data_IF_091267199885
#
_entry.id   IF_091267199885
#
_cell.length_a   1.000
_cell.length_b   1.000
_cell.length_c   1.000
_cell.angle_alpha   90.00
_cell.angle_beta   90.00
_cell.angle_gamma   90.00
#
_symmetry.space_group_name_H-M   'P 1'
#
loop_
_entity.id
_entity.type
_entity.pdbx_description
1 polymer ?
#
# COMPACT_ATOMS: atom_id res chain seq x y z
N UNK A 1 54.77 -10.09 57.77
CA UNK A 1 54.19 -9.77 56.13
C UNK A 1 52.94 -9.91 55.82
N UNK A 2 52.04 -11.11 56.34
CA UNK A 2 50.68 -11.18 56.27
C UNK A 2 50.01 -10.24 56.91
N UNK A 3 50.02 -9.37 57.73
CA UNK A 3 48.88 -8.20 57.96
C UNK A 3 48.89 -7.08 57.14
N UNK A 4 49.99 -7.36 56.26
CA UNK A 4 50.13 -5.98 55.04
C UNK A 4 49.22 -6.69 54.17
N UNK A 5 49.35 -8.00 53.73
CA UNK A 5 48.82 -8.42 52.47
C UNK A 5 47.24 -8.19 52.51
N UNK A 6 46.97 -9.17 53.93
CA UNK A 6 45.51 -8.77 54.47
C UNK A 6 44.78 -7.10 54.66
N UNK A 7 45.77 -6.43 54.71
CA UNK A 7 45.21 -4.93 54.39
C UNK A 7 44.77 -4.47 53.01
N UNK A 8 45.77 -4.83 52.23
CA UNK A 8 45.85 -4.56 50.52
C UNK A 8 44.63 -5.11 50.31
N UNK A 9 43.96 -6.95 50.50
CA UNK A 9 42.96 -7.32 50.29
C UNK A 9 41.54 -6.62 50.43
N UNK A 10 41.75 -6.27 51.65
CA UNK A 10 40.69 -5.38 51.87
C UNK A 10 40.59 -4.11 51.76
N UNK A 11 41.19 -3.64 51.22
CA UNK A 11 41.20 -2.62 50.57
C UNK A 11 41.21 -2.62 48.61
N UNK A 12 41.33 -3.93 48.82
CA UNK A 12 40.59 -4.33 46.98
C UNK A 12 39.29 -4.36 46.83
N UNK A 13 38.53 -4.97 47.90
CA UNK A 13 37.27 -5.48 48.31
C UNK A 13 36.68 -4.19 48.54
N UNK A 14 36.96 -3.07 49.41
CA UNK A 14 36.04 -1.97 49.23
C UNK A 14 36.02 -0.90 48.48
N UNK A 15 37.28 -1.08 47.17
CA UNK A 15 37.24 -0.56 45.65
C UNK A 15 36.31 -1.12 45.24
N UNK A 16 35.74 -2.31 45.04
CA UNK A 16 35.24 -3.19 44.22
C UNK A 16 33.65 -3.12 44.73
N UNK A 17 33.08 -1.96 45.48
CA UNK A 17 31.92 -1.35 45.45
C UNK A 17 31.10 -1.35 43.48
N UNK A 18 30.54 -2.08 43.21
CA UNK A 18 29.86 -2.05 42.04
C UNK A 18 29.89 -0.61 41.54
N UNK A 19 30.40 -0.41 40.23
CA UNK A 19 29.46 0.94 39.48
C UNK A 19 28.00 0.25 39.28
N UNK A 20 27.39 0.09 39.67
CA UNK A 20 25.86 -0.11 39.52
C UNK A 20 25.59 1.44 39.25
N UNK A 21 25.54 1.46 37.66
CA UNK A 21 25.19 2.17 36.85
C UNK A 21 23.57 2.55 37.33
N UNK A 22 23.28 3.53 37.51
CA UNK A 22 22.00 4.32 38.25
C UNK A 22 21.04 4.53 36.98
N UNK A 23 20.01 3.71 37.16
CA UNK A 23 18.99 4.06 36.06
C UNK A 23 18.62 5.43 35.92
N UNK A 24 19.15 5.97 35.24
CA UNK A 24 19.16 7.54 34.77
C UNK A 24 17.72 7.87 33.50
N UNK A 25 16.97 8.63 33.74
CA UNK A 25 16.17 8.83 32.68
C UNK A 25 15.96 10.83 32.38
N UNK A 26 15.97 10.99 31.54
CA UNK A 26 16.34 12.12 30.66
C UNK A 26 15.97 12.36 29.29
N UNK A 27 15.39 13.75 28.95
CA UNK A 27 15.14 14.32 27.56
C UNK A 27 16.64 13.80 26.87
N UNK A 28 16.59 13.01 25.38
CA UNK A 28 17.86 12.88 24.93
C UNK A 28 17.38 13.26 23.69
N UNK A 29 15.80 13.57 23.10
CA UNK A 29 15.44 14.51 21.93
C UNK A 29 14.18 15.58 22.45
N UNK A 30 14.75 16.48 22.61
CA UNK A 30 13.67 17.94 22.26
C UNK A 30 13.70 18.50 20.92
N UNK A 31 12.67 19.29 20.38
CA UNK A 31 12.98 19.86 19.37
C UNK A 31 13.12 21.66 19.61
N UNK A 32 14.00 22.19 18.92
CA UNK A 32 14.84 23.67 19.15
C UNK A 32 13.42 24.45 18.60
N UNK A 33 13.18 23.92 17.86
CA UNK A 33 11.91 25.19 16.81
C UNK A 33 10.79 23.92 16.38
N UNK A 34 9.61 24.43 16.59
CA UNK A 34 8.48 23.66 16.25
C UNK A 34 7.63 24.52 15.29
N UNK A 35 6.85 24.15 14.30
CA UNK A 35 6.07 24.78 13.81
C UNK A 35 4.42 24.39 13.90
N UNK A 36 3.62 25.49 13.52
CA UNK A 36 2.39 25.26 13.31
C UNK A 36 1.92 24.47 12.49
N UNK A 37 0.66 22.89 13.27
CA UNK A 37 0.87 21.66 12.72
C UNK A 37 1.55 20.70 12.60
N UNK A 38 3.23 20.95 13.27
CA UNK A 38 3.65 20.05 13.00
C UNK A 38 3.78 18.96 13.90
N UNK A 39 4.01 17.64 13.60
CA UNK A 39 4.34 16.72 14.46
C UNK A 39 5.95 16.52 14.11
N UNK A 40 6.02 16.03 15.54
CA UNK A 40 7.46 16.42 15.96
C UNK A 40 7.55 15.09 17.32
N UNK A 41 8.97 14.31 17.54
CA UNK A 41 9.18 13.74 18.59
C UNK A 41 9.36 14.40 19.40
N UNK A 42 9.54 13.60 20.71
CA UNK A 42 10.01 13.66 22.19
C UNK A 42 10.66 12.52 22.46
N UNK A 43 11.90 12.47 22.34
CA UNK A 43 12.85 11.24 23.11
C UNK A 43 13.42 11.48 24.19
N UNK A 44 12.69 10.37 25.13
CA UNK A 44 13.39 9.94 26.47
C UNK A 44 14.33 8.70 26.53
N UNK A 45 15.37 9.35 26.82
CA UNK A 45 16.59 8.14 26.89
C UNK A 45 16.26 7.53 28.96
N UNK A 46 16.47 6.20 29.01
CA UNK A 46 16.94 5.56 29.70
C UNK A 46 18.19 4.74 29.76
N UNK A 47 19.12 4.47 30.53
CA UNK A 47 20.33 4.05 30.93
C UNK A 47 20.69 3.61 31.87
N UNK A 48 21.47 2.29 31.67
CA UNK A 48 21.65 1.38 31.95
C UNK A 48 20.01 0.18 32.16
N UNK A 49 18.82 0.02 31.58
CA UNK A 49 17.98 -0.50 32.14
C UNK A 49 18.00 -1.84 31.35
N UNK A 50 19.06 -1.94 30.27
CA UNK A 50 18.73 -3.22 29.85
C UNK A 50 17.33 -4.06 29.07
N UNK A 51 17.28 -5.03 29.09
CA UNK A 51 16.22 -6.07 28.96
C UNK A 51 14.66 -5.32 29.84
N UNK A 52 14.99 -5.42 31.23
CA UNK A 52 13.66 -4.21 31.68
C UNK A 52 13.01 -3.36 31.20
N UNK A 53 13.30 -2.85 29.80
CA UNK A 53 12.89 -1.97 29.13
C UNK A 53 11.49 -1.77 28.99
N UNK A 54 10.90 -3.10 28.61
CA UNK A 54 9.54 -3.58 28.79
C UNK A 54 7.98 -3.36 29.80
N UNK A 55 9.21 -2.61 31.37
CA UNK A 55 8.62 -3.25 32.63
C UNK A 55 8.37 -1.76 32.75
N UNK A 56 8.71 -0.47 32.02
CA UNK A 56 8.46 0.62 32.35
C UNK A 56 6.75 1.22 31.40
N UNK A 57 6.12 2.00 32.73
CA UNK A 57 5.20 2.54 32.53
C UNK A 57 5.06 4.25 32.16
N UNK A 58 5.14 4.52 31.39
CA UNK A 58 4.67 6.32 30.46
C UNK A 58 3.28 6.61 31.01
N UNK A 59 3.19 7.92 31.70
CA UNK A 59 2.09 8.90 31.60
C UNK A 59 2.12 10.58 31.91
N UNK A 60 1.77 10.65 30.55
CA UNK A 60 1.44 12.30 30.75
C UNK A 60 0.41 12.66 31.56
N UNK A 61 1.04 14.05 31.92
CA UNK A 61 -0.01 14.94 32.98
C UNK A 61 -1.28 14.92 32.33
N UNK A 62 -2.44 14.41 32.45
CA UNK A 62 -3.99 14.33 31.70
C UNK A 62 -4.78 15.92 31.77
N UNK A 63 -3.72 16.67 32.46
CA UNK A 63 -4.45 17.94 32.65
C UNK A 63 -3.74 18.87 31.09
N UNK A 64 -3.17 18.35 30.89
CA UNK A 64 -2.75 19.15 29.61
C UNK A 64 -3.09 18.82 27.95
N UNK A 65 -3.76 20.05 27.54
CA UNK A 65 -4.35 19.46 26.30
C UNK A 65 -3.28 19.34 25.11
N UNK A 66 -1.94 19.29 25.65
CA UNK A 66 -1.08 18.64 24.46
C UNK A 66 -0.63 17.55 24.73
N UNK A 67 -1.28 16.11 24.55
CA UNK A 67 -0.80 14.59 24.62
C UNK A 67 -0.19 14.05 23.33
N UNK A 68 0.14 12.97 23.87
CA UNK A 68 0.80 12.85 22.69
C UNK A 68 0.31 11.82 22.12
N UNK A 69 0.17 11.50 20.67
CA UNK A 69 -0.41 11.08 19.38
C UNK A 69 -0.58 9.57 19.58
N UNK A 70 -0.37 9.32 20.45
CA UNK A 70 0.00 7.32 21.15
C UNK A 70 0.46 7.40 22.62
N UNK A 71 -0.04 6.65 22.97
CA UNK A 71 -0.15 5.86 24.39
C UNK A 71 0.69 5.51 24.67
N UNK A 72 1.36 4.66 23.61
CA UNK A 72 2.58 3.55 23.73
C UNK A 72 3.54 4.52 22.90
N UNK A 73 5.22 4.71 23.67
CA UNK A 73 6.37 5.06 22.91
C UNK A 73 6.52 3.74 21.34
N UNK A 74 7.50 4.45 20.83
CA UNK A 74 8.36 3.92 20.08
C UNK A 74 9.54 3.70 20.54
N UNK A 75 10.26 2.09 20.80
CA UNK A 75 11.38 1.55 21.58
C UNK A 75 12.00 1.45 21.00
N UNK A 76 13.36 1.87 20.95
CA UNK A 76 14.19 1.72 20.20
C UNK A 76 15.52 1.00 21.43
N UNK A 77 15.69 -0.22 21.65
CA UNK A 77 17.19 -0.30 22.09
C UNK A 77 18.79 -0.42 21.62
N UNK A 78 19.33 0.24 22.13
CA UNK A 78 21.07 0.32 21.54
C UNK A 78 22.12 0.05 22.96
N UNK A 79 22.50 -1.57 22.89
CA UNK A 79 22.45 -2.11 24.29
C UNK A 79 22.29 -2.29 25.40
N UNK A 80 22.60 -1.42 26.51
CA UNK A 80 22.11 -1.14 27.88
C UNK A 80 21.27 0.31 28.21
N UNK A 81 20.96 0.80 26.80
CA UNK A 81 20.50 1.99 26.94
C UNK A 81 19.10 2.07 25.99
N UNK A 82 17.88 2.33 25.99
CA UNK A 82 16.33 2.87 25.57
C UNK A 82 15.89 3.92 25.26
N UNK A 83 15.70 4.01 24.39
CA UNK A 83 15.11 4.96 23.83
C UNK A 83 13.32 4.85 23.89
N UNK A 84 13.13 5.79 24.06
CA UNK A 84 11.35 5.97 23.86
C UNK A 84 10.63 7.34 23.54
N UNK A 85 10.23 6.98 22.30
CA UNK A 85 9.74 8.29 21.64
C UNK A 85 8.32 8.29 21.85
N UNK A 86 7.96 10.04 22.22
CA UNK A 86 6.26 9.75 21.69
C UNK A 86 6.36 11.25 20.53
N UNK A 87 5.29 10.90 19.82
CA UNK A 87 4.96 12.19 19.04
C UNK A 87 3.61 12.93 19.43
N UNK A 88 4.18 14.07 19.22
CA UNK A 88 3.42 14.93 19.32
C UNK A 88 3.06 15.97 17.91
N UNK A 89 1.68 16.73 18.11
CA UNK A 89 1.15 17.23 17.19
C UNK A 89 0.77 18.86 18.01
N UNK A 90 1.09 20.02 17.33
CA UNK A 90 1.13 21.42 17.64
C UNK A 90 -0.07 21.93 16.52
N UNK A 91 -1.45 21.66 17.67
CA UNK A 91 -2.66 22.53 17.15
C UNK A 91 -3.04 23.76 17.07
N UNK A 92 -1.93 24.63 16.37
CA UNK A 92 -2.39 26.10 16.18
C UNK A 92 -1.45 27.47 17.85
N UNK A 93 -0.82 26.75 18.52
CA UNK A 93 -0.26 27.66 19.59
C UNK A 93 0.75 28.25 19.23
N UNK A 94 0.83 29.35 19.75
CA UNK A 94 1.95 30.06 19.23
C UNK A 94 3.12 29.74 20.70
N UNK A 95 2.92 28.43 21.65
CA UNK A 95 3.63 28.15 22.46
C UNK A 95 3.65 26.78 22.62
N UNK A 96 4.05 26.01 22.24
CA UNK A 96 4.05 24.32 22.80
C UNK A 96 4.20 24.17 24.02
N UNK A 97 3.10 23.76 25.26
CA UNK A 97 3.89 23.18 26.41
C UNK A 97 4.00 21.72 26.47
N UNK A 98 4.61 21.18 26.58
CA UNK A 98 4.82 19.97 27.19
C UNK A 98 4.77 19.64 28.37
N UNK A 99 3.62 18.30 28.69
CA UNK A 99 3.24 17.91 30.04
C UNK A 99 4.32 17.29 31.12
N UNK A 100 4.17 17.08 32.23
CA UNK A 100 4.92 16.80 33.06
C UNK A 100 4.39 15.36 32.41
N UNK A 101 6.00 14.28 32.53
CA UNK A 101 5.96 12.89 32.13
C UNK A 101 6.37 11.64 33.74
N UNK A 102 5.42 11.18 33.72
CA UNK A 102 5.14 10.40 35.45
C UNK A 102 5.72 9.08 34.83
N UNK A 103 6.90 8.71 34.85
CA UNK A 103 7.86 7.55 34.64
C UNK A 103 7.83 6.24 35.46
N UNK A 104 6.80 5.57 35.89
CA UNK A 104 7.31 4.33 37.01
C UNK A 104 7.74 3.05 36.16
N UNK A 105 8.32 2.98 37.17
CA UNK A 105 9.44 1.60 36.91
C UNK A 105 9.75 0.66 38.75
N UNK A 106 9.66 -0.45 38.64
CA UNK A 106 9.71 -1.11 39.80
C UNK A 106 10.75 -0.62 40.75
N UNK A 107 11.66 0.25 40.70
CA UNK A 107 12.71 0.62 41.34
C UNK A 107 12.43 2.05 41.65
N UNK A 108 11.98 2.98 40.62
CA UNK A 108 11.38 4.37 41.47
C UNK A 108 10.81 4.79 40.42
N UNK A 109 9.07 5.78 41.19
CA UNK A 109 8.77 6.43 40.16
C UNK A 109 9.70 8.39 39.88
N UNK A 110 9.65 8.36 38.48
CA UNK A 110 10.20 9.32 38.11
C UNK A 110 9.38 10.40 37.57
N UNK A 111 9.38 12.14 37.66
CA UNK A 111 8.90 12.64 37.28
C UNK A 111 9.83 13.56 36.37
N UNK A 112 9.82 13.70 34.72
CA UNK A 112 10.21 15.18 34.31
C UNK A 112 9.69 16.01 34.06
N UNK A 113 10.35 17.45 34.06
CA UNK A 113 9.56 18.58 33.78
C UNK A 113 8.95 18.96 32.45
N UNK A 114 8.14 19.93 32.64
CA UNK A 114 7.64 20.74 31.83
C UNK A 114 8.91 21.21 30.88
N UNK A 115 8.28 21.64 29.68
CA UNK A 115 9.26 22.48 28.56
C UNK A 115 8.34 22.90 27.30
N UNK A 116 9.16 24.06 27.28
CA UNK A 116 8.14 25.00 26.49
C UNK A 116 9.12 25.25 25.55
N UNK A 117 7.93 24.91 24.30
CA UNK A 117 8.72 25.62 22.73
C UNK A 117 7.84 26.44 22.16
N UNK A 118 9.13 27.25 21.48
CA UNK A 118 8.39 28.50 20.41
C UNK A 118 7.91 27.98 19.51
N UNK A 119 6.70 28.19 18.53
CA UNK A 119 5.67 27.85 18.11
C UNK A 119 6.31 29.02 16.43
N UNK A 120 7.06 28.75 15.20
CA UNK A 120 7.02 29.32 14.23
C UNK A 120 6.04 29.43 13.03
N UNK A 121 5.50 30.71 12.87
CA UNK A 121 4.64 30.39 11.47
C UNK A 121 5.79 30.11 10.04
N UNK A 122 5.22 29.42 9.41
CA UNK A 122 5.84 29.49 7.96
C UNK A 122 5.36 30.57 6.96
N UNK A 123 6.24 31.13 6.05
CA UNK A 123 5.97 31.66 5.32
C UNK A 123 5.88 30.79 4.20
N UNK A 124 4.20 30.93 3.71
CA UNK A 124 4.11 29.63 2.50
C UNK A 124 4.03 30.34 1.08
N UNK A 125 4.71 29.41 -0.22
CA UNK A 125 3.72 29.74 -1.36
C UNK A 125 2.65 29.38 -1.58
N UNK A 126 2.02 29.70 -3.44
CA UNK A 126 0.79 29.49 -3.24
C UNK A 126 0.82 27.90 -3.54
N UNK A 127 1.58 27.08 -3.62
CA UNK A 127 1.42 25.62 -4.17
C UNK A 127 1.85 24.79 -3.13
N UNK A 128 1.88 25.44 -1.81
CA UNK A 128 2.10 24.70 -0.40
C UNK A 128 0.68 24.14 -0.35
N UNK A 129 0.64 22.37 0.40
CA UNK A 129 -0.32 22.10 0.54
C UNK A 129 -0.99 22.19 2.23
N UNK A 130 -0.05 22.24 2.75
CA UNK A 130 -0.27 22.52 4.66
C UNK A 130 0.77 21.17 5.31
N UNK A 131 1.29 20.70 4.46
CA UNK A 131 1.55 19.52 4.69
C UNK A 131 3.28 19.83 5.17
N UNK A 132 3.48 19.22 6.61
CA UNK A 132 5.00 19.71 7.19
C UNK A 132 5.53 18.18 7.56
N UNK A 133 6.41 17.78 7.26
CA UNK A 133 6.92 16.08 7.16
C UNK A 133 8.42 15.96 7.02
N UNK A 134 9.17 15.20 7.88
CA UNK A 134 10.57 15.22 7.55
C UNK A 134 10.84 14.32 6.49
N UNK A 135 9.70 13.80 5.78
CA UNK A 135 9.96 13.23 4.17
C UNK A 135 8.46 11.98 3.90
N UNK A 136 8.69 12.59 2.40
CA UNK A 136 7.26 12.26 1.76
C UNK A 136 8.12 12.13 0.66
N UNK A 137 7.57 10.47 0.06
CA UNK A 137 7.26 9.74 -0.69
C UNK A 137 6.15 8.96 -1.54
N UNK A 138 5.91 9.40 -2.73
CA UNK A 138 4.74 9.09 -3.47
C UNK A 138 5.28 7.50 -3.80
N UNK A 139 4.29 6.70 -3.63
CA UNK A 139 4.55 4.66 -3.73
C UNK A 139 3.68 4.47 -5.13
N UNK A 140 2.43 5.44 -4.90
CA UNK A 140 2.00 4.49 -6.21
C UNK A 140 1.03 6.00 -6.82
N UNK A 141 0.55 5.83 -7.79
CA UNK A 141 0.10 6.94 -8.90
C UNK A 141 -1.36 6.40 -9.98
N UNK A 142 -2.52 6.88 -9.73
CA UNK A 142 -3.16 6.45 -10.72
C UNK A 142 -3.88 7.43 -10.74
N UNK A 143 -4.95 7.23 -12.44
CA UNK A 143 -5.33 8.28 -12.74
C UNK A 143 -6.35 7.28 -14.06
N UNK A 144 -7.25 8.28 -13.88
CA UNK A 144 -9.08 7.65 -13.96
C UNK A 144 -9.56 8.39 -14.56
N UNK A 145 -10.43 8.69 -15.89
CA UNK A 145 -11.26 9.32 -16.44
C UNK A 145 -12.58 9.42 -14.85
N UNK A 146 -12.64 10.65 -14.46
CA UNK A 146 -13.98 11.13 -14.08
C UNK A 146 -15.39 11.18 -14.86
N UNK A 147 -15.10 12.47 -15.35
CA UNK A 147 -16.17 13.03 -16.51
C UNK A 147 -15.60 13.10 -17.77
N UNK A 148 -16.34 13.61 -18.27
CA UNK A 148 -16.01 14.09 -19.84
C UNK A 148 -14.58 15.09 -19.90
N UNK A 149 -14.53 15.87 -19.19
CA UNK A 149 -13.87 17.12 -18.18
C UNK A 149 -13.13 17.26 -17.77
N UNK A 150 -12.90 16.08 -16.43
CA UNK A 150 -12.16 15.80 -15.31
C UNK A 150 -11.83 14.40 -15.67
N UNK A 151 -10.62 14.46 -14.61
CA UNK A 151 -9.93 12.88 -14.39
C UNK A 151 -9.84 13.16 -12.85
N UNK A 152 -9.87 11.57 -12.46
CA UNK A 152 -9.29 11.24 -10.80
C UNK A 152 -8.34 10.99 -10.88
N UNK A 153 -7.41 11.38 -10.08
CA UNK A 153 -6.03 11.13 -9.50
C UNK A 153 -5.92 10.44 -8.18
N UNK A 154 -5.32 9.33 -8.10
CA UNK A 154 -5.51 8.66 -6.57
C UNK A 154 -3.90 8.78 -6.41
N UNK A 155 -3.63 9.10 -5.29
CA UNK A 155 -2.06 9.21 -4.75
C UNK A 155 -1.68 8.03 -3.19
N UNK A 156 -0.85 7.24 -3.51
CA UNK A 156 -0.75 6.98 -2.33
C UNK A 156 0.45 7.49 -1.68
N UNK A 157 0.52 7.96 -1.01
CA UNK A 157 2.07 8.60 -0.18
C UNK A 157 2.34 7.68 1.31
N UNK A 158 3.70 7.31 1.21
CA UNK A 158 4.58 7.29 2.56
C UNK A 158 5.47 8.14 2.82
N UNK A 159 5.06 8.62 4.91
CA UNK A 159 5.16 9.74 4.70
C UNK A 159 6.49 9.53 6.54
N UNK A 160 6.93 10.28 6.76
CA UNK A 160 7.69 10.55 7.94
C UNK A 160 6.97 11.99 9.03
N UNK A 161 6.96 11.67 10.38
CA UNK A 161 6.83 12.46 10.77
C UNK A 161 5.87 13.77 10.36
N UNK A 162 4.95 12.91 9.23
CA UNK A 162 4.07 14.28 8.73
C UNK A 162 2.47 14.43 8.77
N UNK A 163 1.99 15.69 9.06
CA UNK A 163 0.56 15.79 8.81
C UNK A 163 0.06 15.95 8.02
N UNK A 164 0.17 14.77 7.50
CA UNK A 164 -0.82 14.25 6.12
C UNK A 164 -2.37 14.55 5.92
N UNK A 165 -3.27 14.65 6.97
CA UNK A 165 -4.74 14.72 7.46
C UNK A 165 -4.90 16.22 6.79
N UNK A 166 -3.86 17.64 7.03
CA UNK A 166 -3.88 18.74 6.11
C UNK A 166 -3.85 18.98 5.14
N UNK A 167 -3.49 17.92 4.31
CA UNK A 167 -2.63 17.92 3.11
C UNK A 167 -4.58 18.29 2.32
N UNK A 168 -3.87 19.87 1.51
CA UNK A 168 -5.30 20.81 0.35
C UNK A 168 -4.54 21.27 -0.52
N UNK A 169 -4.85 21.09 -1.60
CA UNK A 169 -4.24 21.75 -2.81
C UNK A 169 -5.23 22.65 -3.48
N UNK A 170 -5.11 23.57 -2.71
CA UNK A 170 -6.14 24.95 -3.28
C UNK A 170 -6.83 25.33 -4.00
N UNK A 171 -6.28 24.73 -5.48
CA UNK A 171 -6.45 24.68 -6.90
C UNK A 171 -7.69 23.97 -7.25
N UNK A 172 -8.25 23.32 -6.15
CA UNK A 172 -9.10 22.02 -6.94
C UNK A 172 -9.96 22.06 -5.61
N UNK A 173 -11.26 21.39 -6.03
CA UNK A 173 -12.04 21.56 -4.80
C UNK A 173 -12.57 19.82 -4.14
N UNK A 174 -12.82 19.17 -5.25
CA UNK A 174 -12.90 17.87 -5.27
C UNK A 174 -11.79 17.04 -5.03
N UNK A 175 -11.46 17.05 -3.42
CA UNK A 175 -9.90 16.06 -2.99
C UNK A 175 -10.31 15.61 -1.55
N UNK A 176 -9.78 14.85 -1.24
CA UNK A 176 -9.80 14.09 0.14
C UNK A 176 -8.62 13.09 0.25
N UNK A 177 -8.71 12.34 1.53
CA UNK A 177 -7.94 11.34 2.00
C UNK A 177 -8.84 10.57 1.96
N UNK A 178 -9.17 9.54 1.19
CA UNK A 178 -9.90 8.04 0.92
C UNK A 178 -9.23 6.97 2.61
N UNK A 179 -8.24 7.13 2.94
CA UNK A 179 -7.54 5.79 3.79
C UNK A 179 -6.19 6.66 4.54
N UNK A 180 -5.83 6.39 5.73
CA UNK A 180 -4.80 6.60 6.38
C UNK A 180 -4.53 5.76 7.52
N UNK A 181 -3.57 5.51 7.86
CA UNK A 181 -2.76 4.31 8.50
C UNK A 181 -1.45 5.12 9.06
N UNK A 182 -1.56 5.48 10.55
CA UNK A 182 -0.55 5.69 11.35
C UNK A 182 0.25 5.03 11.92
N UNK A 183 1.45 4.80 12.03
CA UNK A 183 2.21 3.97 13.13
C UNK A 183 3.28 4.58 13.47
N UNK A 184 3.57 5.36 14.49
CA UNK A 184 4.60 6.42 14.67
C UNK A 184 4.70 7.19 13.94
N UNK A 185 6.26 7.41 13.45
CA UNK A 185 6.67 8.39 12.68
C UNK A 185 6.01 8.39 11.49
N UNK A 186 5.60 7.30 11.03
CA UNK A 186 5.34 6.74 9.52
C UNK A 186 3.83 6.70 9.53
N UNK A 187 3.46 7.19 8.50
CA UNK A 187 2.23 7.21 8.02
C UNK A 187 2.06 6.60 6.20
N UNK A 188 0.76 5.88 5.93
CA UNK A 188 0.97 5.83 5.06
C UNK A 188 -0.91 6.23 4.87
N UNK A 189 -0.81 7.25 3.49
CA UNK A 189 -2.50 7.86 3.07
C UNK A 189 -2.54 7.62 1.54
N UNK A 190 -4.10 6.78 1.31
CA UNK A 190 -4.59 7.32 -0.32
C UNK A 190 -5.25 8.72 -0.56
N UNK A 191 -4.84 9.28 -0.63
CA UNK A 191 -5.35 10.86 -1.62
C UNK A 191 -5.93 11.07 -2.27
N UNK A 192 -7.36 11.30 -3.03
CA UNK A 192 -7.58 11.46 -4.04
C UNK A 192 -7.93 13.17 -4.63
N UNK A 193 -7.84 13.51 -5.54
CA UNK A 193 -7.92 14.78 -6.43
C UNK A 193 -8.58 15.12 -7.89
N UNK A 194 -9.65 15.00 -8.36
CA UNK A 194 -9.95 15.64 -9.12
C UNK A 194 -9.67 16.87 -10.08
N UNK A 195 -9.48 17.02 -11.30
CA UNK A 195 -8.24 17.65 -11.85
C UNK A 195 -8.48 17.83 -13.33
N UNK A 196 -8.58 18.61 -14.01
CA UNK A 196 -9.34 19.06 -15.32
C UNK A 196 -8.36 18.01 -16.23
N UNK A 197 -9.29 17.32 -17.26
CA UNK A 197 -8.58 16.38 -18.33
C UNK A 197 -7.46 16.63 -19.40
N UNK A 198 -7.72 18.26 -19.60
CA UNK A 198 -6.23 18.92 -20.00
C UNK A 198 -4.76 18.98 -19.25
N UNK A 199 -4.47 18.32 -18.02
CA UNK A 199 -3.57 18.38 -17.25
C UNK A 199 -2.61 17.46 -17.16
N UNK A 200 -1.18 17.42 -17.51
CA UNK A 200 -0.43 16.52 -17.64
C UNK A 200 0.32 15.69 -16.54
N UNK A 201 -0.17 16.99 -15.32
CA UNK A 201 1.11 16.87 -14.14
C UNK A 201 0.42 17.55 -13.17
N UNK A 202 0.45 17.10 -11.68
CA UNK A 202 -0.24 17.29 -10.70
C UNK A 202 1.15 17.91 -9.66
N UNK A 203 1.20 19.11 -9.37
CA UNK A 203 2.48 19.75 -9.27
C UNK A 203 1.98 20.10 -7.35
N UNK A 204 2.62 20.32 -6.61
CA UNK A 204 2.43 21.03 -5.51
C UNK A 204 3.98 20.70 -4.58
N UNK A 205 3.51 21.39 -3.50
CA UNK A 205 4.93 21.31 -2.42
C UNK A 205 4.01 21.45 -0.93
N UNK A 206 5.42 20.64 -0.27
CA UNK A 206 4.98 20.55 1.22
C UNK A 206 6.47 20.95 1.84
N UNK A 207 6.42 21.32 3.28
CA UNK A 207 7.72 22.02 4.29
C UNK A 207 8.80 20.49 4.76
N UNK A 208 9.59 20.59 4.28
CA UNK A 208 10.81 19.60 4.76
C UNK A 208 11.12 20.06 5.81
N UNK A 209 10.70 19.40 7.41
CA UNK A 209 11.39 19.40 8.31
C UNK A 209 12.78 19.02 8.60
N UNK A 210 13.72 18.23 7.64
CA UNK A 210 14.82 18.01 7.82
C UNK A 210 16.02 18.52 6.74
N UNK A 211 15.25 19.04 5.62
CA UNK A 211 15.87 20.10 4.30
C UNK A 211 15.69 21.45 4.71
N UNK A 212 14.64 22.27 6.00
CA UNK A 212 13.88 23.17 6.11
C UNK A 212 13.77 24.05 5.10
N UNK A 213 13.05 23.66 4.00
CA UNK A 213 12.71 24.26 2.63
C UNK A 213 11.13 23.22 2.22
N UNK A 214 10.61 24.32 1.40
CA UNK A 214 9.83 23.57 0.36
C UNK A 214 10.13 22.89 -0.42
N UNK A 215 9.61 21.52 -0.44
CA UNK A 215 9.67 20.53 -1.72
C UNK A 215 9.10 20.22 -2.77
N UNK A 216 8.80 20.19 -4.09
CA UNK A 216 8.10 19.95 -4.80
C UNK A 216 7.93 18.92 -5.03
N UNK A 217 6.82 18.43 -5.44
CA UNK A 217 6.18 16.99 -5.92
C UNK A 217 5.50 17.34 -6.66
N UNK A 218 5.84 16.36 -8.05
CA UNK A 218 5.07 15.99 -9.24
C UNK A 218 4.67 14.78 -9.76
N UNK A 219 3.46 14.51 -10.09
CA UNK A 219 2.56 13.58 -9.95
C UNK A 219 2.52 13.24 -11.38
N UNK A 220 2.39 12.65 -12.55
CA UNK A 220 2.41 12.73 -13.95
C UNK A 220 0.87 12.31 -14.34
N UNK A 221 0.21 12.44 -14.75
CA UNK A 221 -1.24 12.45 -15.30
C UNK A 221 -1.38 11.69 -16.17
N UNK A 222 -1.02 10.27 -16.45
CA UNK A 222 -1.02 9.19 -17.79
C UNK A 222 -3.00 8.74 -17.16
N UNK A 223 -3.80 8.95 -17.87
CA UNK A 223 -5.60 8.62 -17.66
C UNK A 223 -4.95 7.22 -18.29
N UNK A 224 -5.37 6.07 -17.88
CA UNK A 224 -5.66 4.43 -18.50
C UNK A 224 -6.85 4.77 -18.64
N UNK A 225 -6.88 4.99 -20.40
CA UNK A 225 -8.81 4.78 -20.67
C UNK A 225 -8.77 3.16 -20.30
N UNK A 226 -9.49 3.59 -18.97
CA UNK A 226 -10.87 1.78 -19.18
C UNK A 226 -11.72 2.63 -19.91
N UNK A 227 -11.73 2.05 -20.89
CA UNK A 227 -12.68 1.57 -22.26
C UNK A 227 -13.67 0.99 -21.31
N UNK A 228 -14.93 1.13 -20.56
CA UNK A 228 -15.80 0.84 -19.80
C UNK A 228 -15.33 -0.91 -20.01
N UNK A 229 -14.72 -1.21 -19.23
CA UNK A 229 -14.71 -2.42 -18.83
C UNK A 229 -15.46 -2.87 -17.53
N UNK A 230 -16.70 -3.24 -17.90
CA UNK A 230 -17.64 -3.54 -16.78
C UNK A 230 -18.15 -4.42 -17.86
N UNK A 231 -17.78 -5.73 -17.69
CA UNK A 231 -18.33 -6.78 -17.91
C UNK A 231 -17.40 -7.24 -19.31
N UNK A 232 -16.09 -7.47 -19.03
CA UNK A 232 -15.37 -8.49 -20.26
C UNK A 232 -15.95 -9.66 -19.42
N UNK A 233 -16.59 -10.05 -20.08
CA UNK A 233 -16.48 -11.85 -19.81
C UNK A 233 -15.64 -12.12 -20.21
N UNK A 234 -14.78 -12.91 -19.66
CA UNK A 234 -13.47 -13.58 -19.90
C UNK A 234 -13.23 -13.94 -21.49
N UNK A 235 -12.58 -13.51 -21.88
CA UNK A 235 -12.10 -13.64 -23.30
C UNK A 235 -11.96 -15.03 -23.86
N UNK A 236 -12.71 -15.81 -24.24
CA UNK A 236 -12.19 -17.38 -24.27
C UNK A 236 -10.61 -17.58 -24.78
N UNK A 237 -10.14 -16.85 -25.44
CA UNK A 237 -9.13 -17.36 -25.98
C UNK A 237 -7.76 -17.18 -25.09
N UNK A 238 -7.85 -16.78 -24.10
CA UNK A 238 -6.62 -16.59 -23.07
C UNK A 238 -6.98 -16.50 -21.88
N UNK A 239 -8.24 -17.76 -21.93
CA UNK A 239 -8.99 -18.06 -20.33
C UNK A 239 -7.32 -19.14 -19.49
N UNK A 240 -6.66 -18.23 -18.31
CA UNK A 240 -5.59 -19.07 -17.42
C UNK A 240 -6.29 -19.75 -16.72
N UNK A 241 -7.78 -20.50 -16.82
CA UNK A 241 -7.86 -21.36 -16.20
C UNK A 241 -8.03 -22.47 -17.02
N UNK A 242 -8.53 -22.26 -19.04
CA UNK A 242 -7.57 -23.60 -19.62
C UNK A 242 -6.17 -23.93 -19.38
N UNK A 243 -5.38 -22.94 -19.60
CA UNK A 243 -4.13 -23.12 -19.36
C UNK A 243 -3.35 -24.31 -18.19
N UNK A 244 -4.51 -23.75 -16.62
CA UNK A 244 -4.48 -24.46 -15.38
C UNK A 244 -5.15 -25.73 -15.19
N UNK A 245 -6.37 -26.21 -16.39
CA UNK A 245 -6.64 -27.40 -16.67
C UNK A 245 -5.72 -28.05 -17.89
N UNK A 246 -5.11 -27.80 -18.55
CA UNK A 246 -4.42 -28.79 -19.26
C UNK A 246 -2.91 -28.67 -18.33
N UNK A 247 -2.44 -28.16 -17.72
CA UNK A 247 -1.23 -28.18 -16.42
C UNK A 247 -1.53 -29.45 -16.01
N UNK A 248 -2.75 -29.24 -14.62
CA UNK A 248 -3.36 -30.57 -14.03
C UNK A 248 -3.22 -31.84 -14.80
N UNK A 249 -4.05 -31.89 -15.98
CA UNK A 249 -4.45 -33.17 -16.98
C UNK A 249 -2.80 -33.36 -17.01
N UNK A 250 -1.73 -32.68 -17.14
CA UNK A 250 -0.38 -32.93 -17.80
C UNK A 250 0.38 -33.75 -16.45
N UNK A 251 0.43 -32.97 -15.56
CA UNK A 251 0.79 -33.43 -14.34
C UNK A 251 0.07 -34.58 -13.63
N UNK A 252 -1.28 -34.95 -13.80
CA UNK A 252 -1.92 -36.01 -13.56
C UNK A 252 -0.86 -37.69 -14.67
N UNK A 253 -1.00 -37.45 -16.04
CA UNK A 253 0.08 -37.80 -16.61
C UNK A 253 1.36 -38.56 -16.35
N UNK A 254 2.27 -37.56 -15.85
CA UNK A 254 3.51 -37.88 -15.21
C UNK A 254 3.63 -38.55 -13.83
N UNK A 255 2.04 -38.24 -13.06
CA UNK A 255 2.19 -38.84 -11.95
C UNK A 255 1.93 -40.29 -11.97
N UNK A 256 0.52 -40.39 -13.03
CA UNK A 256 0.37 -41.99 -13.13
C UNK A 256 1.33 -42.78 -14.05
N UNK A 257 2.44 -41.89 -14.87
CA UNK A 257 3.69 -42.47 -15.45
C UNK A 257 4.89 -42.81 -14.34
N UNK A 258 5.04 -42.40 -13.40
CA UNK A 258 6.21 -42.35 -12.26
C UNK A 258 5.04 -43.57 -11.77
N UNK A 259 3.59 -43.45 -11.04
CA UNK A 259 3.34 -44.72 -10.83
C UNK A 259 3.33 -45.80 -11.51
N UNK A 260 3.19 -46.07 -12.50
CA UNK A 260 3.45 -47.56 -13.32
C UNK A 260 4.60 -47.60 -13.48
N UNK A 261 5.71 -46.72 -13.31
CA UNK A 261 7.49 -46.85 -13.35
C UNK A 261 7.48 -48.02 -11.92
N UNK A 262 7.09 -47.30 -10.71
CA UNK A 262 7.18 -47.99 -9.61
C UNK A 262 6.25 -49.35 -9.38
N UNK A 263 5.24 -49.54 -9.55
CA UNK A 263 4.31 -50.40 -9.23
C UNK A 263 4.09 -51.47 -10.20
N UNK A 264 4.63 -50.75 -11.60
CA UNK A 264 4.14 -51.47 -13.13
C UNK A 264 3.17 -52.89 -13.08
N UNK A 265 2.22 -52.02 -12.86
CA UNK A 265 0.99 -52.06 -12.99
C UNK A 265 0.21 -51.79 -13.85
N UNK A 266 -0.46 -52.70 -15.34
CA UNK A 266 -1.15 -52.17 -17.00
C UNK A 266 -2.04 -51.37 -16.30
N UNK A 267 -3.04 -50.99 -15.20
CA UNK A 267 -4.19 -50.19 -15.23
C UNK A 267 -3.78 -48.90 -15.52
N UNK A 268 -2.78 -48.53 -14.96
CA UNK A 268 -2.01 -47.10 -14.92
C UNK A 268 -1.80 -46.44 -16.42
N UNK A 269 -1.56 -47.51 -17.12
CA UNK A 269 -1.43 -47.19 -18.60
C UNK A 269 -2.51 -46.37 -19.38
N UNK A 270 -3.68 -47.54 -19.13
CA UNK A 270 -4.90 -47.04 -19.66
C UNK A 270 -5.54 -45.94 -19.08
N UNK A 271 -5.06 -45.21 -18.24
CA UNK A 271 -5.55 -44.10 -17.72
C UNK A 271 -5.06 -43.16 -18.13
N UNK A 272 -3.20 -43.74 -18.45
CA UNK A 272 -2.68 -42.04 -19.20
C UNK A 272 -3.40 -42.10 -20.76
N UNK A 273 -3.46 -43.41 -21.12
CA UNK A 273 -4.31 -42.83 -23.03
C UNK A 273 -5.44 -42.51 -22.33
N UNK A 274 -6.59 -42.55 -21.51
CA UNK A 274 -7.58 -41.36 -21.66
C UNK A 274 -7.77 -40.19 -21.39
N UNK A 275 -6.57 -39.68 -20.64
CA UNK A 275 -6.29 -38.58 -19.81
C UNK A 275 -5.62 -37.74 -21.24
N UNK A 276 -4.66 -38.41 -22.19
CA UNK A 276 -4.07 -37.74 -23.32
C UNK A 276 -4.80 -37.87 -24.02
N UNK A 277 -6.07 -38.37 -24.28
CA UNK A 277 -7.16 -38.40 -25.69
C UNK A 277 -7.84 -37.07 -24.90
N UNK A 278 -8.16 -36.70 -23.38
CA UNK A 278 -8.89 -35.81 -23.35
C UNK A 278 -7.70 -34.09 -23.41
N UNK A 279 -6.50 -34.62 -23.29
CA UNK A 279 -5.81 -33.66 -23.43
C UNK A 279 -5.58 -33.00 -24.62
N UNK A 280 -5.42 -33.93 -25.78
CA UNK A 280 -5.52 -33.67 -27.46
C UNK A 280 -6.73 -33.08 -27.75
N UNK A 281 -8.43 -33.35 -26.95
CA UNK A 281 -9.09 -32.48 -27.55
C UNK A 281 -8.90 -31.02 -26.98
N UNK A 282 -7.84 -30.50 -26.32
CA UNK A 282 -8.24 -29.34 -25.36
C UNK A 282 -6.95 -28.37 -26.60
N UNK A 283 -6.48 -28.98 -27.45
CA UNK A 283 -5.66 -28.89 -28.66
C UNK A 283 -6.43 -28.44 -29.44
N UNK A 284 -7.03 -28.98 -29.75
CA UNK A 284 -8.12 -28.87 -31.09
C UNK A 284 -8.51 -27.63 -31.43
N UNK A 285 -8.15 -26.66 -32.29
CA UNK A 285 -8.22 -25.64 -33.25
C UNK A 285 -9.49 -25.55 -33.45
N UNK A 286 -10.27 -24.01 -32.76
CA UNK A 286 -11.49 -23.74 -32.86
C UNK A 286 -12.24 -23.84 -34.48
N UNK A 287 -13.66 -23.78 -34.52
CA UNK A 287 -14.47 -24.15 -35.93
C UNK A 287 -14.24 -22.47 -36.27
N UNK A 288 -14.51 -22.54 -37.66
CA UNK A 288 -14.17 -21.54 -38.44
C UNK A 288 -15.51 -21.23 -39.20
N UNK A 289 -16.29 -19.76 -39.23
CA UNK A 289 -17.78 -19.87 -39.48
C UNK A 289 -17.49 -18.79 -40.67
N UNK A 290 -18.27 -18.97 -41.72
CA UNK A 290 -18.85 -17.54 -42.49
C UNK A 290 -19.77 -16.65 -42.34
N UNK A 291 -19.72 -15.66 -42.24
CA UNK A 291 -20.69 -14.03 -41.49
C UNK A 291 -20.71 -13.13 -43.16
N UNK A 292 -22.34 -12.84 -43.34
CA UNK A 292 -22.55 -12.04 -44.13
C UNK A 292 -21.79 -10.22 -44.21
N UNK A 293 -22.01 -9.33 -44.95
CA UNK A 293 -22.35 -8.16 -44.71
C UNK A 293 -23.03 -7.80 -44.50
N UNK A 294 -22.89 -6.68 -43.01
CA UNK A 294 -24.19 -5.70 -42.61
C UNK A 294 -24.61 -6.51 -41.44
N UNK A 295 -24.17 -7.91 -41.08
CA UNK A 295 -24.38 -8.57 -39.70
C UNK A 295 -23.90 -7.73 -38.26
N UNK A 296 -25.01 -7.16 -37.90
CA UNK A 296 -25.21 -7.13 -36.31
C UNK A 296 -24.59 -7.56 -35.13
N UNK A 297 -23.26 -7.05 -35.10
CA UNK A 297 -22.59 -7.78 -33.68
C UNK A 297 -23.35 -7.18 -32.25
N UNK A 298 -24.24 -7.94 -31.47
CA UNK A 298 -24.23 -8.01 -30.08
C UNK A 298 -23.72 -7.63 -28.92
N UNK A 299 -23.84 -7.32 -27.94
CA UNK A 299 -23.22 -7.49 -26.92
C UNK A 299 -23.41 -8.33 -25.93
N UNK A 300 -24.36 -8.61 -25.95
CA UNK A 300 -25.37 -10.13 -25.19
C UNK A 300 -26.68 -10.96 -26.31
N UNK A 301 -26.40 -11.92 -26.13
CA UNK A 301 -27.26 -13.07 -27.08
C UNK A 301 -29.10 -12.96 -26.49
N UNK A 302 -29.08 -11.72 -27.03
CA UNK A 302 -30.44 -11.27 -26.69
C UNK A 302 -31.37 -10.23 -27.79
N UNK A 303 -32.04 -10.32 -28.58
CA UNK A 303 -32.69 -9.11 -29.59
C UNK A 303 -32.87 -7.97 -29.10
N UNK A 304 -32.34 -7.79 -27.57
CA UNK A 304 -32.85 -6.21 -27.03
C UNK A 304 -31.16 -5.95 -26.44
N UNK A 305 -30.83 -6.13 -27.19
CA UNK A 305 -29.10 -5.79 -26.63
C UNK A 305 -28.40 -4.90 -27.68
N UNK A 306 -27.58 -4.01 -27.48
CA UNK A 306 -27.07 -2.69 -28.17
C UNK A 306 -26.33 -3.71 -29.11
N UNK A 307 -26.40 -3.35 -29.94
CA UNK A 307 -25.28 -3.25 -31.11
C UNK A 307 -24.24 -2.62 -30.97
N UNK A 308 -23.19 -3.72 -30.74
CA UNK A 308 -21.26 -2.99 -30.47
C UNK A 308 -20.86 -2.34 -32.03
N UNK A 309 -21.10 -3.41 -32.91
CA UNK A 309 -20.15 -2.61 -34.35
C UNK A 309 -21.20 -3.53 -35.16
N UNK A 310 -21.33 -3.19 -36.51
CA UNK A 310 -21.82 -3.98 -37.84
C UNK A 310 -20.48 -4.15 -38.56
N UNK A 311 -20.44 -5.84 -39.25
CA UNK A 311 -19.75 -6.12 -39.80
C UNK A 311 -19.77 -5.51 -41.55
N UNK A 312 -18.39 -4.86 -41.99
CA UNK A 312 -18.25 -3.99 -42.99
C UNK A 312 -18.44 -4.73 -44.37
N UNK A 313 -17.84 -5.81 -44.22
CA UNK A 313 -17.96 -6.90 -45.56
C UNK A 313 -18.16 -8.52 -45.10
N UNK A 314 -18.56 -8.96 -46.54
CA UNK A 314 -18.44 -11.08 -46.13
C UNK A 314 -17.15 -11.35 -45.46
N UNK A 315 -17.25 -11.82 -44.00
CA UNK A 315 -15.89 -12.68 -43.96
C UNK A 315 -16.15 -14.19 -44.03
N UNK A 316 -15.33 -15.10 -44.69
CA UNK A 316 -15.37 -16.62 -45.28
C UNK A 316 -14.90 -17.40 -44.05
N UNK A 317 -13.71 -16.40 -42.85
CA UNK A 317 -13.13 -17.14 -41.72
C UNK A 317 -13.33 -16.68 -40.81
N UNK A 318 -14.34 -16.82 -39.97
CA UNK A 318 -14.10 -15.93 -38.49
C UNK A 318 -14.51 -17.06 -37.22
N UNK A 319 -13.23 -17.11 -35.86
CA UNK A 319 -13.43 -17.75 -34.92
C UNK A 319 -14.60 -17.84 -34.55
N UNK A 320 -15.13 -19.13 -34.30
CA UNK A 320 -16.52 -19.27 -33.40
C UNK A 320 -16.12 -20.10 -32.03
N UNK A 321 -16.56 -18.66 -30.76
CA UNK A 321 -15.98 -18.86 -29.97
C UNK A 321 -16.83 -19.55 -28.98
N UNK A 322 -18.13 -19.54 -29.36
CA UNK A 322 -19.24 -20.09 -28.37
C UNK A 322 -20.70 -20.40 -29.07
N UNK A 323 -21.94 -21.18 -28.94
CA UNK A 323 -23.23 -20.95 -28.96
C UNK A 323 -23.60 -21.06 -27.81
N UNK A 324 -24.99 -20.18 -28.16
CA UNK A 324 -25.97 -20.09 -26.79
C UNK A 324 -27.57 -19.79 -27.56
N UNK A 325 -28.09 -20.22 -27.68
CA UNK A 325 -29.68 -20.56 -28.50
C UNK A 325 -29.37 -20.39 -29.18
N UNK A 326 -29.84 -19.34 -30.21
CA UNK A 326 -29.65 -18.96 -31.76
C UNK A 326 -28.42 -17.82 -31.95
N UNK A 327 -27.91 -17.67 -31.30
CA UNK A 327 -26.72 -16.77 -30.47
C UNK A 327 -25.06 -17.61 -31.50
N UNK A 328 -24.40 -16.77 -31.99
CA UNK A 328 -23.31 -17.39 -31.85
C UNK A 328 -22.22 -16.44 -31.68
N UNK A 329 -21.52 -16.23 -30.56
CA UNK A 329 -19.79 -15.50 -30.05
C UNK A 329 -18.68 -15.91 -31.13
N UNK A 330 -18.66 -14.79 -32.15
CA UNK A 330 -17.81 -14.27 -32.91
C UNK A 330 -16.03 -14.03 -32.11
N UNK A 331 -15.09 -14.00 -32.96
CA UNK A 331 -14.15 -13.12 -32.33
C UNK A 331 -14.18 -12.57 -34.27
N UNK A 332 -13.65 -11.55 -33.85
CA UNK A 332 -13.21 -10.35 -35.28
C UNK A 332 -12.16 -9.53 -34.94
N UNK A 333 -11.40 -9.43 -36.22
CA UNK A 333 -10.09 -8.22 -35.75
C UNK A 333 -9.63 -8.59 -34.61
N UNK A 334 -8.85 -9.94 -34.58
CA UNK A 334 -8.33 -10.26 -33.50
C UNK A 334 -7.98 -9.23 -32.41
N UNK A 335 -9.36 -8.95 -31.69
CA UNK A 335 -9.49 -8.62 -30.01
C UNK A 335 -11.07 -8.18 -30.04
N UNK A 336 -12.08 -8.25 -30.97
CA UNK A 336 -13.53 -8.00 -30.83
C UNK A 336 -14.18 -8.85 -30.13
N UNK A 337 -15.21 -8.95 -29.65
CA UNK A 337 -16.03 -10.05 -29.35
C UNK A 337 -17.10 -9.72 -28.92
N UNK A 338 -18.08 -10.32 -30.02
CA UNK A 338 -19.78 -10.13 -29.93
C UNK A 338 -20.38 -11.64 -29.93
N UNK A 339 -22.03 -11.12 -30.12
CA UNK A 339 -22.76 -12.11 -30.73
C UNK A 339 -23.24 -11.81 -31.73
N UNK A 340 -23.79 -12.66 -32.55
CA UNK A 340 -24.14 -12.04 -33.88
C UNK A 340 -25.42 -13.60 -34.19
N UNK A 341 -26.51 -13.21 -34.79
CA UNK A 341 -27.92 -13.98 -35.23
C UNK A 341 -27.06 -15.24 -35.43
N UNK A 342 -27.12 -16.52 -36.20
CA UNK A 342 -27.38 -17.69 -36.44
C UNK A 342 -27.87 -17.57 -38.01
N UNK A 343 -28.79 -16.89 -37.73
CA UNK A 343 -29.50 -16.37 -39.63
C UNK A 343 -28.44 -15.68 -40.30
N UNK A 344 -27.69 -14.88 -39.58
CA UNK A 344 -26.78 -13.97 -40.17
C UNK A 344 -25.29 -14.42 -40.83
N UNK A 345 -25.21 -16.28 -40.92
CA UNK A 345 -24.32 -16.95 -41.29
C UNK A 345 -24.86 -16.72 -42.90
N UNK A 346 -23.16 -17.36 -43.47
CA UNK A 346 -23.67 -17.50 -45.00
C UNK A 346 -24.21 -19.20 -44.54
N UNK A 347 -25.44 -19.10 -45.53
CA UNK A 347 -26.01 -20.20 -45.93
C UNK A 347 -25.02 -21.44 -47.20
N UNK A 348 -25.38 -22.00 -46.80
CA UNK A 348 -24.64 -23.03 -47.93
C UNK A 348 -25.10 -23.51 -48.87
#
# INVERSE_FOLDING_TARGET
>A
MVKRVIFFIATFIVFSTALMAETQYRYSYLPKKIYSNQIFPVTILAMGIGEKSKELYFKFDRDSNNQPLFEEPLIVQNNQDCFYTFYFKNNDEEEFKLPLLFIKSKEADIILDENFFTVSKLQSPKDFVGVIAADIKVTTYQASTFDETQNLITVTFEAFEANIENIKIKKYQQQGIENIKRENSKVKAEYFVVVPSNLNELNFTYYNTIKEQFVPITVPIKVIETKLTTQLEPNPKNDSFEEIKKMIIAGFIIFFALMFLWKRDFLYLIVIALLAIVLIRFYAPLKKICINEGTKVHILPTQKSRISYIIDHKMDKVTKLATKDKYVKIEYKQDRVGWIDEEDMCKN
#
